data_IF_801743499241
#
_entry.id   IF_801743499241
#
_cell.length_a   1.000
_cell.length_b   1.000
_cell.length_c   1.000
_cell.angle_alpha   90.00
_cell.angle_beta   90.00
_cell.angle_gamma   90.00
#
_symmetry.space_group_name_H-M   'P 1'
#
loop_
_entity.id
_entity.type
_entity.pdbx_description
1 polymer ?
#
# COMPACT_ATOMS: atom_id res chain seq x y z
N UNK A 1 -24.73 16.38 -24.10
CA UNK A 1 -23.17 17.18 -24.87
C UNK A 1 -22.11 16.81 -24.10
N UNK A 2 -21.20 16.00 -23.65
CA UNK A 2 -20.16 15.67 -23.28
C UNK A 2 -19.16 16.69 -22.80
N UNK A 3 -19.63 16.82 -21.46
CA UNK A 3 -18.75 16.65 -20.01
C UNK A 3 -18.05 15.35 -19.64
N UNK A 4 -16.44 15.60 -20.31
CA UNK A 4 -15.67 14.78 -18.85
C UNK A 4 -15.20 15.19 -18.70
N UNK A 5 -15.25 15.66 -17.08
CA UNK A 5 -14.42 16.04 -16.21
C UNK A 5 -13.30 14.67 -16.29
N UNK A 6 -12.09 14.86 -16.09
CA UNK A 6 -11.15 14.46 -15.94
C UNK A 6 -10.40 13.65 -14.17
N UNK A 7 -11.19 12.57 -14.24
CA UNK A 7 -10.70 11.87 -12.77
C UNK A 7 -9.34 12.13 -12.75
N UNK A 8 -8.55 12.89 -12.00
CA UNK A 8 -7.10 13.05 -11.74
C UNK A 8 -6.81 11.22 -11.11
N UNK A 9 -6.65 10.46 -11.85
CA UNK A 9 -5.99 9.07 -11.39
C UNK A 9 -4.66 9.17 -11.76
N UNK A 10 -3.93 8.33 -10.69
CA UNK A 10 -2.26 8.22 -10.98
C UNK A 10 -2.25 7.61 -12.03
N UNK A 11 -2.91 6.94 -12.77
CA UNK A 11 -2.60 6.43 -14.37
C UNK A 11 -2.00 6.95 -15.21
N UNK A 12 -3.14 8.05 -15.13
CA UNK A 12 -2.89 9.22 -16.12
C UNK A 12 -0.94 10.39 -16.17
N UNK A 13 -0.91 10.10 -15.07
CA UNK A 13 0.10 10.49 -14.33
C UNK A 13 1.55 9.75 -14.95
N UNK A 14 1.21 8.43 -14.67
CA UNK A 14 2.26 7.51 -15.29
C UNK A 14 2.38 7.40 -16.51
N UNK A 15 1.54 7.26 -17.34
CA UNK A 15 1.51 7.53 -18.84
C UNK A 15 2.13 8.76 -19.23
N UNK A 16 1.75 10.30 -18.58
CA UNK A 16 2.40 11.78 -19.21
C UNK A 16 4.18 11.33 -19.23
N UNK A 17 4.43 10.58 -17.64
CA UNK A 17 5.82 10.65 -17.22
C UNK A 17 6.87 9.82 -18.28
N UNK A 18 6.09 8.89 -18.64
CA UNK A 18 6.79 7.43 -19.76
C UNK A 18 6.61 7.91 -20.77
N UNK A 19 5.85 8.89 -21.24
CA UNK A 19 5.71 9.65 -22.75
C UNK A 19 6.67 10.62 -22.64
N UNK A 20 6.78 11.61 -22.09
CA UNK A 20 7.97 12.27 -21.35
C UNK A 20 9.32 12.01 -21.74
N UNK A 21 9.47 10.92 -20.63
CA UNK A 21 10.66 10.54 -20.59
C UNK A 21 10.96 9.69 -22.08
N UNK A 22 10.28 9.57 -23.53
CA UNK A 22 10.44 8.90 -24.32
C UNK A 22 10.77 10.32 -25.13
N UNK A 23 10.12 11.11 -25.27
CA UNK A 23 9.84 12.16 -26.09
C UNK A 23 10.74 13.34 -25.45
N UNK A 24 10.83 13.76 -24.70
CA UNK A 24 11.45 14.71 -24.29
C UNK A 24 10.51 15.58 -24.22
N UNK A 25 9.52 16.43 -24.45
CA UNK A 25 8.50 17.30 -25.06
C UNK A 25 7.27 17.46 -24.32
N UNK A 26 6.89 17.97 -23.11
CA UNK A 26 5.95 18.05 -22.39
C UNK A 26 4.15 18.34 -23.15
N UNK A 27 4.48 18.97 -24.22
CA UNK A 27 3.27 19.47 -24.58
C UNK A 27 2.71 18.31 -25.67
N UNK A 28 4.16 18.01 -26.67
CA UNK A 28 3.60 16.46 -27.29
C UNK A 28 3.28 14.99 -26.67
N UNK A 29 3.74 15.21 -25.25
CA UNK A 29 3.30 13.78 -24.23
C UNK A 29 2.00 14.36 -23.73
N UNK A 30 1.51 15.08 -23.38
CA UNK A 30 0.01 15.84 -22.87
C UNK A 30 -0.59 15.60 -24.41
N UNK A 31 -0.21 15.63 -25.82
CA UNK A 31 -1.09 15.62 -26.97
C UNK A 31 -1.66 13.86 -26.86
N UNK A 32 -0.42 13.11 -26.87
CA UNK A 32 -0.70 11.76 -26.94
C UNK A 32 -1.11 11.08 -25.99
N UNK A 33 -1.03 12.00 -24.65
CA UNK A 33 -1.76 10.86 -23.74
C UNK A 33 -3.11 11.92 -23.40
N UNK A 34 -3.88 12.73 -23.94
CA UNK A 34 -5.01 13.06 -24.51
C UNK A 34 -5.63 12.25 -25.41
N UNK A 35 -4.53 12.19 -26.58
CA UNK A 35 -5.38 11.05 -27.87
C UNK A 35 -5.73 9.76 -27.16
N UNK A 36 -5.10 9.39 -26.18
CA UNK A 36 -5.41 7.95 -25.78
C UNK A 36 -6.45 7.83 -24.78
N UNK A 37 -6.22 9.14 -24.05
CA UNK A 37 -8.05 8.96 -22.91
C UNK A 37 -9.07 9.16 -24.25
N UNK A 38 -9.21 10.28 -24.90
CA UNK A 38 -10.00 10.11 -25.83
C UNK A 38 -11.02 8.74 -26.53
N UNK A 39 -10.30 8.06 -26.59
CA UNK A 39 -10.43 6.72 -27.12
C UNK A 39 -11.68 5.90 -26.51
N UNK A 40 -12.90 5.46 -27.61
CA UNK A 40 -13.92 4.77 -26.51
C UNK A 40 -13.06 3.39 -25.72
N UNK A 41 -12.01 2.89 -25.72
CA UNK A 41 -11.51 1.77 -25.02
C UNK A 41 -10.72 2.50 -23.53
N UNK A 42 -11.06 3.63 -23.29
CA UNK A 42 -10.37 3.72 -21.83
C UNK A 42 -11.93 4.01 -21.03
N UNK A 43 -13.01 4.06 -21.20
CA UNK A 43 -13.92 3.91 -20.14
C UNK A 43 -13.69 2.94 -18.97
N UNK A 44 -13.77 3.84 -17.95
CA UNK A 44 -13.24 3.11 -16.53
C UNK A 44 -13.09 1.92 -16.29
N UNK A 45 -14.28 1.01 -17.00
CA UNK A 45 -14.32 -0.66 -16.38
C UNK A 45 -13.41 -1.66 -17.26
N UNK A 46 -12.75 -1.72 -17.80
CA UNK A 46 -12.34 -2.71 -18.71
C UNK A 46 -10.76 -2.98 -18.12
N UNK A 47 -10.56 -3.94 -18.41
CA UNK A 47 -9.76 -5.31 -17.83
C UNK A 47 -8.57 -4.55 -18.65
N UNK A 48 -7.72 -4.19 -17.79
CA UNK A 48 -6.18 -3.30 -18.66
C UNK A 48 -5.85 -2.36 -19.43
N UNK A 49 -6.93 -1.52 -18.81
CA UNK A 49 -6.75 0.40 -18.90
C UNK A 49 -5.11 0.63 -18.82
N UNK A 50 -4.70 0.26 -17.75
CA UNK A 50 -3.54 0.59 -17.26
C UNK A 50 -2.09 0.06 -18.60
N UNK A 51 -2.52 -1.12 -18.85
CA UNK A 51 -1.33 -1.58 -19.65
C UNK A 51 -1.63 -1.52 -21.33
N UNK A 52 -3.06 -0.81 -21.83
CA UNK A 52 -3.47 -0.37 -22.90
C UNK A 52 -2.69 1.05 -23.48
N UNK A 53 -2.45 1.99 -22.28
CA UNK A 53 -2.42 3.24 -22.27
C UNK A 53 -0.74 3.72 -22.56
N UNK A 54 0.39 2.49 -21.97
CA UNK A 54 1.56 2.23 -22.04
C UNK A 54 1.77 1.63 -23.67
N UNK A 55 0.58 1.11 -23.82
CA UNK A 55 0.92 0.31 -25.61
C UNK A 55 0.63 1.23 -26.61
N UNK A 56 -0.12 2.10 -25.99
CA UNK A 56 -0.70 2.31 -26.92
C UNK A 56 0.52 4.12 -27.39
N UNK A 57 1.37 4.75 -25.99
CA UNK A 57 2.53 5.66 -26.09
C UNK A 57 2.93 4.64 -26.97
N UNK A 58 3.77 3.57 -26.83
CA UNK A 58 4.98 2.68 -27.33
C UNK A 58 4.56 2.79 -28.69
N UNK A 59 3.04 2.63 -29.15
CA UNK A 59 3.02 2.83 -30.45
C UNK A 59 3.39 3.74 -31.14
N UNK A 60 2.98 5.17 -30.57
CA UNK A 60 2.92 6.40 -31.66
C UNK A 60 4.27 6.70 -30.97
N UNK A 61 5.46 6.31 -30.20
CA UNK A 61 6.44 6.21 -30.21
C UNK A 61 7.27 5.43 -31.61
N UNK A 62 6.81 4.98 -32.32
CA UNK A 62 7.58 3.87 -33.48
C UNK A 62 7.72 4.81 -34.86
N UNK A 63 7.07 6.25 -34.62
CA UNK A 63 6.82 6.72 -36.06
C UNK A 63 7.55 8.47 -35.84
N UNK A 64 8.19 8.77 -35.14
CA UNK A 64 8.49 9.96 -34.95
C UNK A 64 9.78 10.38 -35.04
N UNK A 65 10.24 11.25 -35.19
CA UNK A 65 11.69 11.85 -35.52
C UNK A 65 12.31 11.76 -33.45
N UNK A 66 12.89 11.08 -33.26
CA UNK A 66 13.31 11.12 -31.70
C UNK A 66 14.97 11.34 -31.41
N UNK A 67 14.81 12.07 -30.29
CA UNK A 67 16.45 12.43 -29.61
C UNK A 67 16.05 13.78 -28.62
N UNK A 68 16.12 13.30 -27.08
CA UNK A 68 16.74 14.34 -26.37
C UNK A 68 16.50 13.44 -24.71
N UNK A 69 15.74 13.05 -24.28
CA UNK A 69 16.11 12.75 -22.86
C UNK A 69 16.55 11.59 -22.45
N UNK A 70 16.15 10.32 -23.34
CA UNK A 70 16.48 8.87 -22.83
C UNK A 70 17.80 8.67 -23.73
N UNK A 71 18.09 9.85 -24.95
CA UNK A 71 19.48 9.78 -24.98
C UNK A 71 20.60 10.44 -24.36
N UNK A 72 19.88 11.15 -23.44
CA UNK A 72 20.75 12.08 -22.60
C UNK A 72 21.52 10.84 -21.46
N UNK A 73 20.68 10.34 -20.55
CA UNK A 73 20.97 9.23 -19.72
C UNK A 73 21.43 8.17 -20.00
N UNK A 74 20.96 7.77 -20.66
CA UNK A 74 21.69 6.87 -21.89
C UNK A 74 22.92 6.95 -22.36
N UNK A 75 23.54 8.05 -22.84
CA UNK A 75 24.57 8.47 -23.41
C UNK A 75 26.01 8.77 -22.05
N UNK A 76 25.21 9.76 -20.97
CA UNK A 76 26.20 9.77 -20.10
C UNK A 76 27.20 8.50 -19.32
N UNK A 77 26.42 7.43 -19.41
CA UNK A 77 26.89 6.00 -18.74
C UNK A 77 26.86 5.17 -19.90
N UNK A 78 27.19 5.72 -20.97
CA UNK A 78 27.67 4.42 -22.38
C UNK A 78 26.11 3.27 -22.35
N UNK A 79 25.87 3.46 -22.19
CA UNK A 79 24.25 2.66 -22.52
C UNK A 79 23.91 2.68 -23.96
N UNK A 80 24.11 3.50 -24.66
CA UNK A 80 24.07 3.35 -26.05
C UNK A 80 23.55 2.45 -27.08
N UNK A 81 23.93 1.08 -27.13
CA UNK A 81 23.70 0.27 -27.27
C UNK A 81 22.48 -0.67 -26.89
N UNK A 82 21.91 -0.37 -26.21
CA UNK A 82 20.81 -0.27 -25.23
C UNK A 82 19.40 -0.10 -26.37
N UNK A 83 18.36 -1.46 -26.63
CA UNK A 83 17.07 -0.90 -27.75
C UNK A 83 16.02 0.31 -27.04
N UNK A 84 15.33 0.63 -27.99
CA UNK A 84 14.69 1.14 -27.04
C UNK A 84 13.10 0.47 -26.54
N UNK A 85 13.04 -0.82 -26.69
CA UNK A 85 12.16 -1.50 -26.22
C UNK A 85 12.73 -1.91 -24.91
N UNK A 86 14.38 -2.14 -24.60
CA UNK A 86 14.70 -2.79 -23.68
C UNK A 86 14.70 -1.43 -22.85
N UNK A 87 14.65 0.15 -23.25
CA UNK A 87 14.43 1.12 -22.22
C UNK A 87 13.56 1.19 -21.83
N UNK A 88 12.47 1.01 -22.91
CA UNK A 88 11.03 0.85 -22.26
C UNK A 88 10.90 -0.40 -20.78
N UNK A 89 11.09 -1.84 -21.06
CA UNK A 89 11.14 -2.67 -19.86
C UNK A 89 11.47 -1.92 -19.27
N UNK A 90 13.45 -1.53 -18.62
CA UNK A 90 14.07 -1.16 -18.01
C UNK A 90 13.42 0.08 -16.77
N UNK A 91 12.58 1.06 -17.85
CA UNK A 91 12.00 1.62 -17.20
C UNK A 91 10.68 1.25 -16.68
N UNK A 92 9.16 0.68 -16.96
CA UNK A 92 8.58 0.10 -16.44
C UNK A 92 9.04 -1.30 -15.57
N UNK A 93 9.95 -1.48 -15.58
CA UNK A 93 10.73 -2.86 -14.37
C UNK A 93 11.43 -1.60 -13.43
N UNK A 94 12.03 -0.80 -13.38
CA UNK A 94 12.91 -0.20 -12.15
C UNK A 94 11.99 0.92 -11.83
N UNK A 95 11.74 2.04 -12.70
CA UNK A 95 10.88 2.83 -12.43
C UNK A 95 9.26 2.64 -11.52
N UNK A 96 8.30 2.58 -12.71
CA UNK A 96 7.03 2.18 -12.67
C UNK A 96 6.62 1.04 -11.47
N UNK A 97 7.87 -0.03 -11.42
CA UNK A 97 7.95 -1.16 -10.30
C UNK A 97 6.77 -1.73 -11.12
N UNK A 98 6.43 -2.47 -12.07
CA UNK A 98 5.70 -3.33 -12.88
C UNK A 98 6.20 -4.93 -12.87
N UNK A 99 5.51 -5.72 -12.63
CA UNK A 99 5.45 -7.16 -12.31
C UNK A 99 5.83 -7.27 -13.99
N UNK A 100 6.73 -8.41 -14.62
CA UNK A 100 7.35 -9.55 -15.40
C UNK A 100 5.86 -9.49 -16.31
N UNK A 101 4.67 -10.14 -15.27
CA UNK A 101 3.54 -10.43 -16.14
C UNK A 101 2.41 -9.00 -16.71
N UNK A 102 2.40 -8.06 -16.15
CA UNK A 102 1.72 -6.96 -16.71
C UNK A 102 2.87 -5.86 -18.03
N UNK A 103 4.19 -6.15 -17.52
CA UNK A 103 5.74 -5.50 -18.70
C UNK A 103 4.72 -6.40 -19.57
N UNK A 104 5.13 -7.86 -20.10
CA UNK A 104 4.87 -8.71 -21.43
C UNK A 104 3.96 -8.47 -21.88
N UNK A 105 2.50 -7.91 -21.04
CA UNK A 105 1.40 -7.78 -21.82
C UNK A 105 1.73 -6.21 -22.48
N UNK A 106 2.08 -5.13 -21.96
CA UNK A 106 2.17 -4.25 -22.26
C UNK A 106 3.21 -4.16 -23.46
N UNK A 107 4.23 -4.68 -23.83
CA UNK A 107 5.60 -4.65 -24.50
C UNK A 107 5.15 -5.64 -25.61
N UNK A 108 4.08 -6.50 -25.44
CA UNK A 108 3.80 -7.90 -26.69
C UNK A 108 5.19 -8.92 -26.54
N UNK A 109 5.45 -9.14 -25.27
CA UNK A 109 6.73 -10.38 -25.71
C UNK A 109 6.82 -11.50 -24.57
N UNK A 110 6.94 -12.54 -24.69
CA UNK A 110 6.98 -13.75 -23.57
C UNK A 110 7.44 -13.14 -22.17
N UNK A 111 7.20 -13.74 -21.26
CA UNK A 111 7.76 -13.06 -19.66
C UNK A 111 9.19 -13.74 -20.02
N UNK A 112 9.28 -14.55 -20.65
CA UNK A 112 11.20 -15.82 -20.60
C UNK A 112 11.65 -14.38 -21.51
N UNK A 113 11.23 -13.62 -22.12
CA UNK A 113 11.84 -12.36 -23.24
C UNK A 113 12.24 -11.34 -22.34
N UNK A 114 11.64 -11.50 -21.59
CA UNK A 114 11.28 -10.44 -20.79
C UNK A 114 12.56 -10.48 -19.47
N UNK A 115 12.34 -11.00 -18.93
CA UNK A 115 13.23 -11.55 -18.31
C UNK A 115 15.01 -11.73 -18.80
N UNK A 116 14.95 -12.67 -19.77
CA UNK A 116 16.23 -12.13 -20.81
C UNK A 116 16.65 -10.84 -20.73
N UNK A 117 15.88 -9.90 -21.29
CA UNK A 117 16.06 -8.58 -21.67
C UNK A 117 16.55 -7.92 -19.71
N UNK A 118 16.08 -8.12 -18.83
CA UNK A 118 16.22 -7.47 -17.77
C UNK A 118 17.56 -8.09 -17.21
N UNK A 119 18.01 -9.46 -17.37
CA UNK A 119 18.72 -10.27 -16.91
C UNK A 119 20.42 -10.03 -17.82
N UNK A 120 19.88 -9.79 -18.73
CA UNK A 120 21.07 -8.81 -20.32
C UNK A 120 21.38 -7.29 -19.79
N UNK A 121 20.47 -6.57 -19.15
CA UNK A 121 20.87 -5.53 -18.59
C UNK A 121 21.46 -5.41 -17.13
N UNK A 122 21.33 -6.09 -16.45
CA UNK A 122 22.30 -6.25 -15.04
C UNK A 122 23.48 -6.68 -15.17
N UNK A 123 23.59 -7.39 -16.79
CA UNK A 123 25.26 -7.79 -16.85
C UNK A 123 25.54 -6.62 -17.37
N UNK A 124 25.17 -5.85 -18.10
CA UNK A 124 25.71 -4.50 -19.14
C UNK A 124 25.77 -3.30 -17.08
N UNK A 125 25.47 -3.77 -16.39
CA UNK A 125 25.23 -2.57 -15.08
C UNK A 125 26.83 -3.06 -14.18
N UNK A 126 26.79 -4.68 -14.41
CA UNK A 126 27.77 -5.30 -13.59
C UNK A 126 28.94 -4.98 -14.73
N UNK A 127 29.51 -5.26 -15.52
CA UNK A 127 30.25 -4.83 -16.40
C UNK A 127 31.00 -3.03 -16.56
N UNK A 128 30.13 -2.62 -15.88
CA UNK A 128 30.26 -0.61 -15.94
C UNK A 128 30.58 -0.54 -14.40
N UNK A 129 30.51 -1.43 -13.67
CA UNK A 129 31.11 -1.49 -11.72
C UNK A 129 29.72 -0.74 -11.16
N UNK A 130 28.39 -0.65 -11.96
CA UNK A 130 27.01 0.16 -11.35
C UNK A 130 26.01 -0.72 -10.42
N UNK A 131 26.02 -0.23 -9.17
CA UNK A 131 24.93 -1.08 -8.57
C UNK A 131 23.56 -1.44 -9.37
N UNK A 132 22.67 -1.84 -8.89
CA UNK A 132 21.14 -1.53 -9.28
C UNK A 132 20.53 -0.38 -8.60
N UNK A 133 21.02 -0.38 -7.30
CA UNK A 133 20.95 0.70 -6.59
C UNK A 133 21.21 2.15 -6.78
N UNK A 134 22.21 1.88 -7.12
CA UNK A 134 22.94 3.14 -7.71
C UNK A 134 22.12 3.44 -9.13
N UNK A 135 21.75 2.11 -10.30
CA UNK A 135 21.43 3.02 -11.35
C UNK A 135 20.02 3.26 -10.91
N UNK A 136 19.05 2.71 -9.87
CA UNK A 136 17.74 3.33 -9.48
C UNK A 136 17.54 4.63 -9.42
N UNK A 137 19.05 4.40 -8.20
CA UNK A 137 19.22 6.56 -8.09
C UNK A 137 18.99 7.66 -8.95
N UNK A 138 19.87 7.28 -9.84
CA UNK A 138 20.11 7.95 -10.94
C UNK A 138 19.01 7.74 -11.62
N UNK A 139 18.32 7.17 -11.88
CA UNK A 139 16.86 6.67 -13.21
C UNK A 139 15.76 7.30 -12.26
N UNK A 140 15.79 7.52 -10.93
CA UNK A 140 14.64 8.47 -10.05
C UNK A 140 14.97 9.90 -10.47
N UNK A 141 16.43 10.15 -9.56
CA UNK A 141 16.68 11.50 -9.89
C UNK A 141 16.91 12.32 -11.25
N UNK A 142 16.93 11.21 -11.76
CA UNK A 142 16.60 12.13 -13.68
C UNK A 142 15.25 12.45 -14.00
N UNK A 143 14.35 11.11 -13.97
CA UNK A 143 13.09 11.49 -13.81
C UNK A 143 12.20 12.52 -13.22
N UNK A 144 12.64 12.70 -11.81
CA UNK A 144 12.69 14.29 -11.14
C UNK A 144 12.89 15.07 -11.70
N UNK A 145 13.59 15.05 -12.72
CA UNK A 145 14.28 16.44 -13.38
C UNK A 145 13.53 16.90 -14.44
N UNK A 146 12.37 15.64 -14.97
CA UNK A 146 11.11 15.75 -15.57
C UNK A 146 10.11 16.10 -14.96
N UNK A 147 9.90 15.36 -13.74
CA UNK A 147 8.74 15.73 -13.06
C UNK A 147 8.64 17.28 -12.44
N UNK A 148 8.08 18.47 -12.75
CA UNK A 148 7.70 19.65 -12.37
C UNK A 148 6.39 19.96 -13.14
N UNK A 149 5.38 20.12 -12.48
CA UNK A 149 4.12 19.85 -11.85
C UNK A 149 2.72 19.44 -13.74
N UNK A 150 2.87 18.45 -14.04
CA UNK A 150 2.05 17.99 -14.97
C UNK A 150 0.49 17.86 -14.92
N UNK A 151 0.47 19.16 -14.39
CA UNK A 151 -1.01 20.09 -14.39
C UNK A 151 -1.05 19.88 -16.30
N UNK A 152 -2.14 19.52 -17.03
CA UNK A 152 -2.29 19.86 -18.54
C UNK A 152 -2.96 21.07 -17.67
N UNK A 153 -3.22 22.41 -17.75
CA UNK A 153 -3.81 23.23 -17.93
C UNK A 153 -3.98 23.18 -19.77
N UNK A 154 -5.10 23.04 -19.73
CA UNK A 154 -5.82 23.59 -21.07
C UNK A 154 -6.63 24.73 -20.90
N UNK A 155 -5.96 26.20 -20.89
CA UNK A 155 -6.14 27.32 -21.00
C UNK A 155 -5.81 28.18 -22.49
N UNK A 156 -6.76 28.68 -22.98
CA UNK A 156 -6.74 29.48 -24.15
C UNK A 156 -6.12 30.59 -23.04
N UNK A 157 -4.89 30.98 -24.39
CA UNK A 157 -3.62 31.64 -23.92
C UNK A 157 -3.84 33.36 -23.10
N UNK A 158 -2.85 33.72 -22.77
CA UNK A 158 -2.62 35.52 -22.79
C UNK A 158 -1.10 34.89 -21.76
N UNK A 159 0.25 35.71 -22.67
CA UNK A 159 1.06 36.06 -22.10
C UNK A 159 1.29 37.39 -20.91
N UNK A 160 1.92 37.01 -20.04
CA UNK A 160 2.82 37.52 -19.25
C UNK A 160 3.98 37.53 -18.37
N UNK A 161 5.16 37.93 -18.97
CA UNK A 161 6.47 37.95 -18.02
C UNK A 161 6.91 37.34 -16.83
N UNK A 162 8.60 37.03 -16.69
CA UNK A 162 9.58 37.07 -15.84
C UNK A 162 9.75 37.92 -14.59
N UNK A 163 10.24 38.04 -14.08
CA UNK A 163 10.90 37.96 -13.33
C UNK A 163 10.55 38.07 -11.52
N UNK A 164 10.87 37.51 -10.73
CA UNK A 164 11.69 37.75 -9.50
C UNK A 164 11.77 35.66 -8.80
N UNK A 165 13.27 36.58 -8.45
CA UNK A 165 14.55 35.40 -7.74
C UNK A 165 14.24 35.28 -6.44
N UNK A 166 14.83 33.83 -6.13
CA UNK A 166 15.81 33.92 -4.94
C UNK A 166 15.49 34.82 -3.87
N UNK A 167 14.85 34.34 -2.57
CA UNK A 167 14.73 34.23 -1.03
C UNK A 167 14.62 32.96 -0.79
N UNK A 168 15.26 31.60 -0.34
CA UNK A 168 16.10 31.85 1.04
C UNK A 168 16.77 30.01 0.78
N UNK A 169 18.31 30.92 0.32
CA UNK A 169 19.10 29.25 1.03
C UNK A 169 19.99 30.09 1.45
N UNK A 170 20.33 29.86 2.81
CA UNK A 170 21.06 30.04 4.02
C UNK A 170 20.58 30.34 5.23
N UNK A 171 20.41 29.56 5.43
CA UNK A 171 20.26 28.46 7.12
C UNK A 171 20.90 27.45 7.04
N UNK A 172 22.43 27.51 6.36
CA UNK A 172 23.97 26.67 6.42
C UNK A 172 24.04 26.11 8.36
N UNK A 173 24.11 25.08 8.49
CA UNK A 173 25.07 23.93 9.95
C UNK A 173 24.92 25.05 11.04
N UNK A 174 24.27 24.35 11.90
CA UNK A 174 24.95 24.06 13.36
C UNK A 174 24.48 23.09 14.11
N UNK A 175 24.54 21.59 13.75
CA UNK A 175 24.52 20.40 14.46
C UNK A 175 25.24 19.12 13.81
N UNK A 176 26.91 19.54 13.81
CA UNK A 176 27.45 18.17 13.89
C UNK A 176 28.16 18.02 14.80
N UNK A 177 28.02 16.58 15.69
CA UNK A 177 28.76 15.97 16.77
C UNK A 177 28.07 16.00 18.27
N UNK A 178 28.10 15.02 18.69
CA UNK A 178 27.77 13.95 19.44
C UNK A 178 27.24 13.13 20.15
N UNK A 179 27.81 11.65 19.82
CA UNK A 179 26.37 10.52 20.09
C UNK A 179 27.24 9.13 19.40
N UNK A 180 28.33 8.68 20.17
CA UNK A 180 29.08 7.66 19.87
C UNK A 180 28.43 6.24 19.12
N UNK A 181 29.74 5.28 18.48
CA UNK A 181 29.16 4.06 17.64
C UNK A 181 29.09 3.23 18.69
N UNK A 182 27.96 2.41 18.98
CA UNK A 182 28.26 0.90 19.29
C UNK A 182 27.91 0.55 18.16
N UNK A 183 29.15 -0.70 18.32
CA UNK A 183 29.33 -1.56 17.13
C UNK A 183 28.90 -3.10 17.52
N UNK A 184 27.45 -3.51 17.10
CA UNK A 184 27.05 -4.52 17.57
C UNK A 184 27.49 -5.90 16.81
N UNK A 185 28.65 -5.85 16.31
CA UNK A 185 29.01 -7.00 15.58
C UNK A 185 29.84 -7.74 16.50
N UNK A 186 29.21 -8.00 17.61
CA UNK A 186 30.77 -9.32 18.85
C UNK A 186 29.56 -10.03 19.32
N UNK A 187 28.27 -9.55 19.75
CA UNK A 187 27.40 -10.85 20.28
C UNK A 187 26.85 -12.11 19.86
N UNK A 188 27.12 -11.93 18.11
CA UNK A 188 25.97 -13.08 17.19
C UNK A 188 26.34 -14.13 17.21
N UNK A 189 27.23 -14.19 17.67
CA UNK A 189 27.67 -16.13 17.52
C UNK A 189 27.51 -17.40 18.77
N UNK A 190 26.48 -17.04 19.99
CA UNK A 190 26.09 -17.40 20.66
C UNK A 190 24.96 -17.52 21.37
N UNK A 191 24.15 -16.62 20.63
CA UNK A 191 22.64 -17.37 21.53
C UNK A 191 21.60 -17.47 20.27
N UNK A 192 20.46 -18.56 20.60
CA UNK A 192 19.68 -19.05 19.39
C UNK A 192 18.98 -17.66 18.96
N UNK A 193 18.71 -17.34 17.76
CA UNK A 193 17.66 -16.58 17.34
C UNK A 193 16.55 -16.70 18.23
N UNK A 194 16.21 -15.77 19.09
CA UNK A 194 14.89 -15.44 19.60
C UNK A 194 13.45 -14.79 18.93
N UNK A 195 13.56 -14.32 17.91
CA UNK A 195 12.67 -13.67 17.01
C UNK A 195 12.67 -12.41 17.50
N UNK A 196 11.21 -11.81 17.17
CA UNK A 196 10.90 -10.55 17.27
C UNK A 196 10.59 -10.59 19.05
N UNK A 197 10.10 -9.69 19.64
CA UNK A 197 9.50 -9.13 20.83
C UNK A 197 8.52 -7.88 20.25
N UNK A 198 7.09 -9.24 20.52
CA UNK A 198 6.32 -9.18 20.26
C UNK A 198 5.05 -7.94 21.44
N UNK A 199 5.72 -8.44 22.38
CA UNK A 199 4.90 -7.85 23.58
C UNK A 199 5.31 -5.65 23.59
N UNK A 200 6.90 -5.74 23.46
CA UNK A 200 7.51 -4.84 23.06
C UNK A 200 6.00 -3.93 22.13
N UNK A 201 6.13 -4.41 20.88
CA UNK A 201 5.44 -3.85 19.51
C UNK A 201 3.65 -3.46 20.31
N UNK A 202 3.26 -4.62 21.42
CA UNK A 202 2.32 -4.02 21.65
C UNK A 202 1.73 -3.07 23.02
N UNK A 203 3.38 -2.88 23.58
CA UNK A 203 2.66 -1.91 24.71
C UNK A 203 3.34 -0.51 24.11
N UNK A 204 3.90 -0.74 23.30
CA UNK A 204 4.72 0.76 22.85
C UNK A 204 3.72 0.99 21.53
N UNK A 205 2.55 0.30 20.88
CA UNK A 205 1.81 0.52 19.70
C UNK A 205 2.58 0.38 18.47
N UNK A 206 1.92 -0.01 17.49
CA UNK A 206 2.22 -0.42 16.40
C UNK A 206 2.92 1.02 15.70
N UNK A 207 4.11 0.43 14.49
CA UNK A 207 4.19 1.45 13.63
C UNK A 207 2.92 2.78 12.87
N UNK A 208 1.98 1.92 12.44
CA UNK A 208 0.86 2.71 11.96
C UNK A 208 0.31 3.96 13.02
N UNK A 209 0.43 3.49 14.46
CA UNK A 209 -0.77 4.09 15.74
C UNK A 209 0.35 5.33 16.27
N UNK A 210 1.75 4.66 16.18
CA UNK A 210 2.75 5.87 16.50
C UNK A 210 2.40 6.66 15.45
N UNK A 211 2.58 6.64 14.02
CA UNK A 211 2.87 7.79 12.82
C UNK A 211 1.79 8.78 13.07
N UNK A 212 0.03 7.90 13.40
CA UNK A 212 -0.83 8.39 13.10
C UNK A 212 -0.92 9.61 14.61
N UNK A 213 -0.39 9.35 15.63
CA UNK A 213 -0.47 9.72 16.76
C UNK A 213 0.10 11.34 16.41
N UNK A 214 1.33 10.77 15.99
CA UNK A 214 2.59 11.96 15.91
C UNK A 214 1.98 12.72 14.66
N UNK A 215 1.48 12.28 13.78
CA UNK A 215 0.82 13.54 12.47
C UNK A 215 -0.84 14.23 13.34
N UNK A 216 -1.63 13.66 14.33
CA UNK A 216 -2.31 13.92 14.67
C UNK A 216 -2.01 15.32 15.69
N UNK A 217 -1.00 14.88 16.62
CA UNK A 217 -0.60 15.87 17.13
C UNK A 217 0.31 17.03 17.06
N UNK A 218 1.28 16.64 15.46
CA UNK A 218 2.44 17.60 14.85
C UNK A 218 1.24 18.90 14.24
N UNK A 219 -0.28 18.44 13.64
CA UNK A 219 -0.86 18.77 12.64
C UNK A 219 -2.27 19.03 13.61
N UNK A 220 -2.34 18.89 14.73
CA UNK A 220 -3.49 19.54 15.85
C UNK A 220 -4.98 19.14 15.66
N UNK A 221 -4.84 17.99 14.33
CA UNK A 221 -6.24 17.43 13.34
C UNK A 221 -6.37 15.86 13.77
N UNK A 222 -7.65 15.61 13.78
CA UNK A 222 -7.95 13.54 13.78
C UNK A 222 -8.55 13.68 12.67
N UNK A 223 -7.49 13.71 11.05
CA UNK A 223 -7.83 14.32 10.12
C UNK A 223 -7.16 12.83 9.00
N UNK A 224 -6.41 12.12 9.46
CA UNK A 224 -5.45 11.16 8.63
C UNK A 224 -6.03 9.56 9.20
N UNK A 225 -6.68 9.14 7.94
CA UNK A 225 -6.43 7.19 8.35
C UNK A 225 -4.96 6.98 7.17
N UNK A 226 -4.06 6.00 8.07
CA UNK A 226 -3.03 5.42 7.35
C UNK A 226 -3.18 4.16 7.18
N UNK A 227 -2.68 3.52 6.65
CA UNK A 227 -2.39 2.23 6.35
C UNK A 227 -1.17 2.04 5.93
N UNK A 228 -0.13 0.87 6.69
CA UNK A 228 1.44 0.47 6.38
C UNK A 228 1.06 -0.69 5.68
N UNK A 229 1.60 -0.97 4.55
CA UNK A 229 1.83 -2.15 3.96
C UNK A 229 3.58 -2.38 3.82
N UNK A 230 3.50 -3.52 4.95
CA UNK A 230 4.68 -3.84 5.34
C UNK A 230 5.81 -4.56 4.25
N UNK A 231 4.98 -5.59 3.35
CA UNK A 231 5.02 -6.32 2.10
C UNK A 231 5.72 -5.25 1.18
N UNK A 232 4.75 -4.27 0.81
CA UNK A 232 5.21 -3.75 -0.59
C UNK A 232 6.31 -2.11 -0.32
N UNK A 233 6.73 -2.18 1.27
CA UNK A 233 7.38 -1.36 2.21
C UNK A 233 7.11 0.54 1.49
N UNK A 234 4.67 0.36 2.04
CA UNK A 234 4.00 1.68 1.60
C UNK A 234 3.21 2.12 2.55
N UNK A 235 3.31 3.19 3.13
CA UNK A 235 2.87 3.90 3.62
C UNK A 235 1.86 4.85 2.96
N UNK A 236 0.25 4.57 3.16
CA UNK A 236 -0.57 4.81 2.51
C UNK A 236 -1.47 6.11 3.55
N UNK A 237 -1.90 7.26 3.08
CA UNK A 237 -2.27 8.26 3.97
C UNK A 237 -3.36 8.89 3.58
N UNK A 238 -4.97 8.70 4.43
CA UNK A 238 -6.00 8.89 3.55
C UNK A 238 -6.00 10.65 4.45
N UNK A 239 -6.61 11.74 3.83
CA UNK A 239 -6.53 12.87 4.62
C UNK A 239 -7.77 13.24 4.11
N UNK A 240 -9.08 13.47 5.19
CA UNK A 240 -10.15 14.28 4.74
C UNK A 240 -10.51 15.60 4.81
N UNK A 241 -9.21 16.28 5.56
CA UNK A 241 -9.62 17.98 5.52
C UNK A 241 -8.81 18.40 4.24
N UNK A 242 -9.41 19.27 3.37
CA UNK A 242 -8.79 19.94 2.11
C UNK A 242 -8.31 21.19 2.68
N UNK A 243 -8.24 21.63 4.08
CA UNK A 243 -6.77 22.50 4.31
C UNK A 243 -5.97 22.06 4.34
N UNK A 244 -5.86 20.95 5.63
CA UNK A 244 -4.84 20.58 6.09
C UNK A 244 -4.16 19.27 4.29
N UNK A 245 -4.97 18.47 3.34
CA UNK A 245 -4.48 18.44 2.44
C UNK A 245 -3.48 19.35 1.72
N UNK A 246 -3.56 21.04 1.51
CA UNK A 246 -2.99 21.82 1.19
C UNK A 246 -1.52 21.43 1.46
N UNK A 247 -1.56 21.27 2.89
CA UNK A 247 0.14 20.80 3.62
C UNK A 247 0.83 19.33 3.16
N UNK A 248 0.36 18.56 1.90
CA UNK A 248 0.75 17.51 1.77
C UNK A 248 2.36 17.68 1.42
N UNK A 249 2.97 19.03 1.63
CA UNK A 249 4.57 18.35 1.27
C UNK A 249 4.98 18.16 2.59
N UNK A 250 4.57 19.60 3.96
CA UNK A 250 5.22 19.22 5.35
C UNK A 250 5.04 18.00 5.64
N UNK A 251 3.27 17.17 5.35
CA UNK A 251 3.30 15.96 6.23
C UNK A 251 3.84 14.27 5.36
N UNK A 252 4.27 15.06 3.73
CA UNK A 252 4.96 13.83 3.32
C UNK A 252 6.72 13.67 4.05
N UNK A 253 7.12 15.26 4.29
CA UNK A 253 8.58 15.67 5.06
C UNK A 253 8.31 14.91 6.55
N UNK A 254 7.01 15.06 7.40
CA UNK A 254 7.18 14.48 8.64
C UNK A 254 7.43 12.99 8.50
N UNK A 255 6.49 12.45 7.48
CA UNK A 255 6.36 10.53 7.68
C UNK A 255 7.55 10.59 7.06
N UNK A 256 8.61 10.83 5.86
CA UNK A 256 9.72 10.35 5.25
C UNK A 256 11.00 11.03 6.68
N UNK A 257 10.74 11.82 7.75
CA UNK A 257 11.33 11.82 8.81
C UNK A 257 11.14 10.47 9.78
N UNK A 258 10.19 10.34 9.85
CA UNK A 258 9.70 9.86 10.80
C UNK A 258 10.46 8.10 10.63
N UNK A 259 9.76 7.92 9.64
CA UNK A 259 10.23 6.50 8.55
C UNK A 259 11.94 6.58 8.46
N UNK A 260 12.81 7.50 8.26
CA UNK A 260 14.03 7.64 8.40
C UNK A 260 14.87 7.44 9.84
N UNK A 261 14.34 7.50 10.62
CA UNK A 261 14.88 7.74 11.92
C UNK A 261 14.22 5.96 12.22
N UNK A 262 13.34 5.11 11.62
CA UNK A 262 13.31 3.69 12.03
C UNK A 262 14.32 3.13 11.38
N UNK A 263 15.29 3.64 10.13
CA UNK A 263 15.91 2.60 8.96
C UNK A 263 15.03 1.84 8.15
N UNK A 264 13.52 2.34 7.76
CA UNK A 264 12.67 1.53 7.22
C UNK A 264 12.63 2.35 5.63
N UNK A 265 12.87 1.91 4.73
CA UNK A 265 12.87 2.48 2.98
C UNK A 265 11.62 2.15 2.44
N UNK A 266 10.44 2.98 2.90
CA UNK A 266 9.33 2.70 2.36
C UNK A 266 8.80 4.20 1.61
N UNK A 267 7.68 3.71 0.75
CA UNK A 267 7.19 4.64 -0.08
C UNK A 267 6.09 5.34 0.26
N UNK A 268 5.74 6.75 0.21
CA UNK A 268 4.68 7.32 1.13
C UNK A 268 3.75 7.95 -0.08
N UNK A 269 2.34 7.47 0.33
CA UNK A 269 1.07 8.07 -0.58
C UNK A 269 0.54 8.57 -0.16
N UNK A 270 0.01 9.73 -0.65
CA UNK A 270 -0.69 10.61 0.36
C UNK A 270 -2.10 11.53 -0.74
N UNK A 271 -3.27 10.71 -0.61
CA UNK A 271 -4.54 10.94 -0.85
C UNK A 271 -5.47 12.25 -0.16
N UNK A 272 -5.99 12.69 -0.91
CA UNK A 272 -7.48 13.79 -0.40
C UNK A 272 -7.87 12.53 -0.72
N UNK A 273 -8.85 12.30 0.37
CA UNK A 273 -10.12 11.19 0.29
C UNK A 273 -11.25 13.09 0.52
N UNK A 274 -12.35 12.89 -0.46
CA UNK A 274 -13.33 13.30 -0.47
C UNK A 274 -14.13 12.30 0.49
N UNK A 275 -14.59 12.87 1.48
CA UNK A 275 -15.39 12.53 2.81
C UNK A 275 -16.52 11.72 1.75
N UNK A 276 -16.16 10.85 1.46
CA UNK A 276 -17.26 9.62 0.12
C UNK A 276 -18.00 9.03 1.56
N UNK A 277 -19.17 9.59 1.74
CA UNK A 277 -20.30 9.47 2.18
C UNK A 277 -21.08 8.47 0.99
N UNK A 278 -20.95 7.59 1.13
CA UNK A 278 -21.53 6.49 -0.32
C UNK A 278 -22.16 7.48 -0.57
N UNK A 279 -22.66 6.71 -1.88
CA UNK A 279 -23.82 7.78 -2.63
C UNK A 279 -25.12 7.71 -2.27
N UNK A 280 -25.10 7.15 -1.13
CA UNK A 280 -26.76 7.18 0.02
C UNK A 280 -25.62 7.57 1.42
N UNK A 281 -26.11 8.79 0.99
CA UNK A 281 -25.65 9.74 3.00
C UNK A 281 -26.15 9.40 4.10
N UNK A 282 -27.82 9.31 3.65
CA UNK A 282 -28.68 8.60 4.76
C UNK A 282 -28.11 7.34 5.29
N UNK A 283 -27.38 6.56 4.40
CA UNK A 283 -26.82 4.96 4.74
C UNK A 283 -26.05 4.75 5.76
N UNK A 284 -24.88 5.75 5.28
CA UNK A 284 -23.92 6.44 6.15
C UNK A 284 -24.17 6.70 7.49
N UNK A 285 -25.30 7.80 7.94
CA UNK A 285 -25.79 8.12 9.21
C UNK A 285 -26.43 7.52 9.94
N UNK A 286 -27.14 6.35 9.10
CA UNK A 286 -27.90 5.00 10.10
C UNK A 286 -26.91 4.12 10.75
N UNK A 287 -25.71 3.66 9.91
CA UNK A 287 -24.34 2.58 10.14
C UNK A 287 -23.62 3.47 11.37
N UNK A 288 -23.68 4.87 11.43
CA UNK A 288 -22.78 5.75 12.55
C UNK A 288 -23.99 5.85 13.58
N UNK A 289 -25.30 5.84 13.76
CA UNK A 289 -25.79 6.04 14.83
C UNK A 289 -25.81 4.39 15.21
N UNK A 290 -26.07 3.54 14.41
CA UNK A 290 -26.22 2.16 15.12
C UNK A 290 -25.32 1.70 15.34
N UNK A 291 -23.92 1.94 14.91
CA UNK A 291 -22.57 2.17 15.65
C UNK A 291 -22.35 2.17 17.29
N UNK A 292 -22.46 3.83 17.52
CA UNK A 292 -22.45 4.61 18.63
C UNK A 292 -23.92 3.70 20.03
N UNK A 293 -25.04 3.05 19.06
CA UNK A 293 -25.94 2.15 20.04
C UNK A 293 -25.66 0.45 20.18
N UNK A 294 -24.22 0.26 19.47
CA UNK A 294 -24.09 -0.99 19.83
C UNK A 294 -24.99 -2.14 19.40
N UNK A 295 -25.45 -1.38 17.73
CA UNK A 295 -26.18 -2.00 16.63
C UNK A 295 -25.71 -2.60 16.14
N UNK A 296 -25.34 -4.14 15.68
CA UNK A 296 -24.65 -4.49 14.42
C UNK A 296 -25.65 -4.62 13.04
N UNK A 297 -25.73 -3.13 12.78
CA UNK A 297 -26.78 -3.27 11.41
C UNK A 297 -25.76 -2.21 10.28
N UNK A 298 -26.13 -3.41 9.15
CA UNK A 298 -24.85 -2.66 7.84
C UNK A 298 -26.30 -2.85 6.57
N UNK A 299 -25.49 -2.45 5.56
CA UNK A 299 -26.05 -2.18 4.07
C UNK A 299 -26.00 -3.78 3.35
N UNK A 300 -26.90 -5.05 3.11
CA UNK A 300 -26.86 -5.69 2.59
C UNK A 300 -26.47 -6.30 1.23
N UNK A 301 -27.05 -5.42 0.38
CA UNK A 301 -26.78 -5.12 -0.92
C UNK A 301 -27.35 -3.79 -1.37
N UNK A 302 -26.68 -2.99 -2.75
CA UNK A 302 -26.78 -1.60 -3.33
C UNK A 302 -27.84 -2.25 -4.79
N UNK A 303 -28.21 -1.44 -4.99
CA UNK A 303 -28.58 -1.14 -6.38
C UNK A 303 -27.26 -0.57 -7.81
N UNK A 304 -27.88 -0.56 -8.91
CA UNK A 304 -26.76 -0.39 -10.03
C UNK A 304 -26.30 1.40 -9.35
N UNK A 305 -27.44 1.81 -8.90
CA UNK A 305 -27.32 3.24 -8.14
C UNK A 305 -26.69 3.70 -7.16
N UNK A 306 -26.73 2.65 -6.44
CA UNK A 306 -25.50 2.60 -5.34
C UNK A 306 -26.27 2.89 -4.19
N UNK A 307 -27.59 2.64 -4.04
CA UNK A 307 -28.66 2.79 -3.20
C UNK A 307 -28.62 1.58 -2.24
N UNK A 308 -28.87 1.42 -0.84
CA UNK A 308 -28.84 0.45 0.09
C UNK A 308 -30.16 0.12 -0.86
N UNK A 309 -30.25 -1.36 -0.67
CA UNK A 309 -31.38 -2.24 -1.32
C UNK A 309 -32.00 -3.08 -0.23
N UNK A 310 -31.11 -3.45 0.85
CA UNK A 310 -31.73 -4.24 2.31
C UNK A 310 -30.58 -3.39 3.26
N UNK A 311 -31.22 -3.79 4.42
CA UNK A 311 -30.62 -4.19 5.61
C UNK A 311 -30.65 -5.29 6.32
N UNK A 312 -29.20 -5.56 7.36
CA UNK A 312 -28.72 -6.32 7.18
C UNK A 312 -29.21 -6.35 9.04
N UNK A 313 -29.33 -6.96 9.88
CA UNK A 313 -29.43 -6.51 11.52
C UNK A 313 -29.07 -8.31 11.97
N UNK A 314 -27.75 -7.80 12.33
CA UNK A 314 -27.17 -9.07 12.64
C UNK A 314 -26.95 -9.25 14.66
N UNK A 315 -27.73 -10.38 15.05
CA UNK A 315 -27.94 -10.93 16.04
C UNK A 315 -27.51 -12.43 16.43
N UNK A 316 -27.10 -13.01 17.82
CA UNK A 316 -26.90 -14.09 17.99
C UNK A 316 -28.01 -14.92 17.82
N UNK A 317 -27.33 -16.68 17.93
CA UNK A 317 -28.37 -17.38 17.12
C UNK A 317 -29.15 -17.95 18.32
N UNK A 318 -28.59 -17.52 19.53
CA UNK A 318 -28.97 -17.97 21.02
C UNK A 318 -30.05 -16.62 21.56
N UNK A 319 -30.26 -15.47 20.76
CA UNK A 319 -31.11 -14.25 21.50
C UNK A 319 -31.93 -14.96 21.82
N UNK A 320 -32.49 -14.19 22.86
CA UNK A 320 -33.75 -14.65 23.59
C UNK A 320 -34.74 -13.41 22.76
N UNK A 321 -36.08 -14.43 22.52
CA UNK A 321 -37.00 -13.73 21.69
C UNK A 321 -37.54 -12.03 22.14
N UNK A 322 -37.87 -12.02 23.26
CA UNK A 322 -38.36 -10.61 23.91
C UNK A 322 -36.63 -9.67 23.81
N UNK A 323 -35.69 -10.03 23.37
CA UNK A 323 -34.42 -9.10 22.68
C UNK A 323 -34.43 -9.33 21.34
N UNK A 324 -34.49 -10.07 21.02
CA UNK A 324 -34.48 -9.84 19.32
C UNK A 324 -35.34 -8.94 19.27
N UNK A 325 -36.52 -9.07 19.75
CA UNK A 325 -37.94 -8.00 18.91
C UNK A 325 -37.59 -6.81 19.43
N UNK A 326 -37.00 -6.62 20.70
CA UNK A 326 -36.60 -4.93 20.84
C UNK A 326 -34.82 -4.61 20.14
N UNK A 327 -34.37 -5.24 19.85
CA UNK A 327 -33.30 -5.18 18.72
C UNK A 327 -34.09 -4.82 17.30
N UNK A 328 -34.91 -5.62 17.07
CA UNK A 328 -35.32 -4.76 15.64
C UNK A 328 -36.14 -3.84 15.97
N UNK A 329 -36.67 -3.55 16.84
CA UNK A 329 -37.56 -2.70 17.04
C UNK A 329 -36.65 -1.31 17.09
N UNK A 330 -35.38 -1.53 17.56
CA UNK A 330 -34.62 0.07 17.92
C UNK A 330 -33.86 0.10 16.53
N UNK A 331 -33.78 -1.12 15.66
CA UNK A 331 -32.93 -1.29 14.36
C UNK A 331 -34.06 -0.27 13.52
N UNK A 332 -35.30 -0.51 13.24
CA UNK A 332 -36.35 -0.43 12.43
C UNK A 332 -36.77 1.76 12.92
N UNK A 333 -36.67 1.72 14.10
CA UNK A 333 -36.38 3.32 14.56
C UNK A 333 -35.31 3.88 14.28
N UNK A 334 -33.91 3.51 14.32
CA UNK A 334 -33.33 4.27 13.06
C UNK A 334 -33.19 4.47 11.73
N UNK A 335 -33.76 3.71 11.64
CA UNK A 335 -34.03 3.75 9.49
C UNK A 335 -35.18 4.38 9.66
N UNK A 336 -36.22 4.47 10.32
CA UNK A 336 -37.05 5.15 10.35
C UNK A 336 -37.02 6.87 10.46
N UNK A 337 -36.16 7.10 11.72
CA UNK A 337 -35.66 8.47 12.17
C UNK A 337 -34.44 9.22 10.33
N UNK A 338 -34.37 8.53 9.48
CA UNK A 338 -33.66 8.79 8.50
C UNK A 338 -34.54 8.77 7.46
N UNK A 339 -35.71 8.62 7.44
CA UNK A 339 -37.00 8.10 6.32
C UNK A 339 -36.01 7.26 5.49
N UNK A 340 -35.01 5.97 5.62
CA UNK A 340 -34.39 4.98 4.83
C UNK A 340 -35.63 4.20 4.34
N UNK A 341 -36.03 3.74 2.98
CA UNK A 341 -37.17 2.96 2.54
C UNK A 341 -36.99 1.17 2.41
N UNK A 342 -35.36 0.97 2.26
CA UNK A 342 -35.06 -0.55 1.91
C UNK A 342 -35.72 -1.39 3.47
N UNK A 343 -36.25 -2.06 3.05
CA UNK A 343 -36.27 -3.69 4.00
C UNK A 343 -34.77 -4.13 5.17
N UNK A 344 -35.34 -4.19 6.07
CA UNK A 344 -34.69 -4.52 7.51
C UNK A 344 -35.11 -6.07 7.46
N UNK A 345 -33.87 -7.03 6.95
CA UNK A 345 -33.52 -8.59 8.06
C UNK A 345 -32.83 -8.75 8.13
N UNK A 346 -32.96 -9.66 9.11
CA UNK A 346 -32.52 -10.51 10.36
C UNK A 346 -31.62 -11.54 9.97
N UNK A 347 -30.60 -11.71 10.61
CA UNK A 347 -29.15 -12.45 10.16
C UNK A 347 -28.85 -13.05 11.68
N UNK A 348 -28.65 -14.62 11.71
CA UNK A 348 -28.02 -14.90 13.25
C UNK A 348 -26.51 -15.36 12.40
N UNK A 349 -26.07 -15.12 14.30
CA UNK A 349 -24.82 -15.71 14.10
C UNK A 349 -24.31 -16.38 14.98
N UNK A 350 -23.18 -17.34 15.01
CA UNK A 350 -22.15 -17.61 16.33
C UNK A 350 -21.79 -16.96 17.11
N UNK A 351 -22.44 -15.82 18.33
CA UNK A 351 -21.58 -15.20 18.99
C UNK A 351 -20.09 -15.55 19.69
N UNK A 352 -19.84 -16.77 19.91
CA UNK A 352 -18.80 -17.26 20.53
C UNK A 352 -17.63 -17.57 19.25
N UNK A 353 -18.00 -17.73 18.48
CA UNK A 353 -16.92 -17.71 16.87
C UNK A 353 -17.07 -15.84 16.42
N UNK A 354 -17.44 -15.75 16.42
CA UNK A 354 -17.58 -14.19 16.09
C UNK A 354 -16.59 -13.24 16.87
N UNK A 355 -17.25 -13.18 18.44
CA UNK A 355 -16.15 -12.85 19.27
C UNK A 355 -14.90 -13.47 19.59
N UNK A 356 -14.63 -14.55 19.21
CA UNK A 356 -13.42 -14.89 19.19
C UNK A 356 -12.53 -14.83 17.90
N UNK A 357 -13.31 -14.60 16.61
CA UNK A 357 -12.32 -14.30 15.72
C UNK A 357 -12.27 -12.54 15.84
N UNK A 358 -13.11 -11.70 16.47
CA UNK A 358 -12.60 -10.36 16.82
C UNK A 358 -11.47 -10.02 17.29
N UNK A 359 -11.43 -10.72 18.87
CA UNK A 359 -10.72 -10.78 19.69
C UNK A 359 -9.11 -11.62 18.85
N UNK A 360 -9.47 -11.92 18.29
CA UNK A 360 -7.83 -12.87 17.75
C UNK A 360 -7.26 -11.85 16.27
N UNK A 361 -8.39 -11.25 15.73
CA UNK A 361 -7.98 -10.32 14.33
C UNK A 361 -6.96 -8.95 15.22
N UNK A 362 -7.76 -8.75 16.47
CA UNK A 362 -7.02 -7.36 17.10
C UNK A 362 -5.27 -7.64 17.47
N UNK A 363 -5.32 -8.79 16.96
CA UNK A 363 -3.30 -9.61 17.35
C UNK A 363 -2.77 -9.26 16.47
N UNK A 364 -3.27 -9.01 15.25
CA UNK A 364 -3.12 -9.31 13.42
C UNK A 364 -1.93 -8.60 13.62
N UNK A 365 -1.46 -7.07 13.91
CA UNK A 365 -1.17 -6.03 13.46
C UNK A 365 0.41 -6.19 14.03
N UNK A 366 0.27 -6.74 15.39
CA UNK A 366 2.00 -7.16 16.00
C UNK A 366 2.38 -7.86 15.01
N UNK A 367 1.75 -9.23 14.28
CA UNK A 367 2.30 -10.19 14.00
C UNK A 367 2.60 -9.64 12.67
N UNK A 368 2.07 -9.03 11.89
CA UNK A 368 2.52 -8.13 10.82
C UNK A 368 3.72 -7.57 10.74
N UNK A 369 3.54 -6.72 11.84
CA UNK A 369 5.09 -5.35 11.80
C UNK A 369 5.90 -6.44 12.72
N UNK A 370 5.99 -6.96 13.77
CA UNK A 370 6.87 -8.00 14.37
C UNK A 370 8.15 -8.64 13.45
N UNK A 371 7.23 -9.32 12.35
CA UNK A 371 7.68 -10.52 11.85
C UNK A 371 8.20 -9.84 9.84
N UNK A 372 7.27 -9.31 9.59
CA UNK A 372 7.12 -8.63 8.29
C UNK A 372 8.53 -7.29 8.11
N UNK A 373 8.54 -6.85 9.16
CA UNK A 373 10.03 -5.70 8.69
C UNK A 373 11.19 -6.60 9.31
N UNK A 374 11.22 -7.72 10.33
CA UNK A 374 12.24 -8.45 10.01
C UNK A 374 12.75 -9.75 9.00
N UNK A 375 13.63 -8.90 8.05
CA UNK A 375 13.59 -9.22 7.00
C UNK A 375 14.51 -10.53 7.14
N UNK A 376 15.46 -10.86 7.72
CA UNK A 376 16.02 -12.22 8.65
C UNK A 376 14.78 -13.49 8.73
N UNK A 377 13.75 -13.38 8.90
CA UNK A 377 12.47 -13.92 8.87
C UNK A 377 12.08 -14.37 7.70
N UNK A 378 12.12 -13.73 6.69
CA UNK A 378 11.96 -14.17 5.07
C UNK A 378 10.19 -14.64 5.17
N UNK A 379 9.30 -14.05 6.34
CA UNK A 379 7.76 -14.35 5.84
C UNK A 379 7.08 -13.63 4.99
N UNK A 380 6.37 -14.33 4.21
CA UNK A 380 5.29 -14.23 3.28
C UNK A 380 3.83 -13.77 4.00
N UNK A 381 3.44 -13.96 4.74
CA UNK A 381 1.85 -14.12 5.24
C UNK A 381 2.00 -14.47 6.70
N UNK A 382 1.12 -13.97 7.65
CA UNK A 382 0.45 -14.55 8.49
C UNK A 382 -1.16 -14.57 8.62
N UNK A 383 -1.67 -15.96 8.62
CA UNK A 383 -3.09 -15.99 8.40
C UNK A 383 -4.02 -16.65 9.95
N UNK A 384 -5.21 -16.29 10.42
CA UNK A 384 -5.45 -16.51 11.72
C UNK A 384 -6.49 -16.72 11.09
N UNK A 385 -6.53 -18.17 11.69
CA UNK A 385 -8.16 -18.76 11.67
C UNK A 385 -8.55 -19.09 13.02
N UNK A 386 -9.69 -18.43 13.34
CA UNK A 386 -10.31 -18.75 14.54
C UNK A 386 -12.13 -19.07 14.44
N UNK A 387 -11.74 -20.00 12.95
CA UNK A 387 -13.46 -20.41 13.12
C UNK A 387 -13.53 -21.88 13.64
N UNK A 388 -12.95 -22.20 14.37
CA UNK A 388 -13.05 -23.33 15.32
C UNK A 388 -12.91 -22.99 16.41
N UNK A 389 -12.66 -23.98 17.50
CA UNK A 389 -12.39 -23.79 19.15
C UNK A 389 -10.76 -23.52 19.33
N UNK A 390 -10.28 -24.58 18.41
CA UNK A 390 -8.91 -24.40 18.50
C UNK A 390 -8.26 -23.79 16.95
N UNK A 391 -7.76 -22.38 17.55
CA UNK A 391 -7.00 -20.99 16.48
C UNK A 391 -5.69 -21.64 16.23
N UNK A 392 -5.90 -21.37 14.43
CA UNK A 392 -4.36 -21.79 13.92
C UNK A 392 -4.10 -20.73 13.59
N UNK A 393 -2.47 -20.16 13.79
CA UNK A 393 -1.93 -19.49 13.17
C UNK A 393 -1.18 -20.18 12.00
N UNK A 394 -1.41 -20.00 11.01
CA UNK A 394 -0.69 -20.30 9.57
C UNK A 394 0.41 -18.99 9.70
N UNK A 395 1.65 -19.21 9.50
CA UNK A 395 2.92 -18.79 9.19
C UNK A 395 3.46 -19.16 7.74
N UNK A 396 3.66 -18.46 6.64
CA UNK A 396 4.09 -18.70 5.49
C UNK A 396 5.41 -18.17 5.02
N UNK A 397 6.53 -18.89 4.65
CA UNK A 397 7.74 -18.19 4.86
C UNK A 397 8.27 -18.45 3.09
N UNK A 398 8.99 -17.76 2.90
CA UNK A 398 9.71 -17.59 1.33
C UNK A 398 10.96 -18.72 1.34
N UNK A 399 11.10 -19.75 2.50
CA UNK A 399 12.17 -20.59 2.80
C UNK A 399 11.65 -21.82 2.04
N UNK A 400 13.02 -22.13 1.16
CA UNK A 400 12.79 -24.01 0.09
C UNK A 400 12.84 -24.57 1.76
N UNK A 401 11.92 -25.30 1.38
CA UNK A 401 12.89 -27.15 2.34
C UNK A 401 13.94 -27.28 2.26
N UNK A 402 15.03 -26.88 1.67
CA UNK A 402 16.21 -26.84 1.64
C UNK A 402 17.48 -26.53 2.05
N UNK A 403 16.30 -25.25 2.53
CA UNK A 403 17.06 -24.11 3.31
C UNK A 403 17.56 -24.30 4.65
N UNK A 404 19.16 -24.18 4.77
CA UNK A 404 19.94 -25.21 6.12
C UNK A 404 19.27 -24.20 7.46
N UNK A 405 18.97 -22.76 7.47
CA UNK A 405 18.36 -22.43 8.58
C UNK A 405 16.84 -21.89 8.72
N UNK A 406 16.39 -22.67 7.94
CA UNK A 406 14.79 -22.60 8.11
C UNK A 406 13.73 -23.35 9.21
N UNK A 407 15.06 -24.55 10.13
CA UNK A 407 14.15 -24.27 11.38
C UNK A 407 14.65 -23.73 12.23
N UNK A 408 15.97 -23.47 12.88
CA UNK A 408 15.97 -22.51 13.45
C UNK A 408 15.24 -20.81 13.41
N UNK A 409 14.58 -20.26 12.29
CA UNK A 409 14.15 -19.28 11.70
C UNK A 409 12.77 -19.45 12.40
N UNK A 410 12.15 -20.88 11.76
CA UNK A 410 11.12 -21.43 12.29
C UNK A 410 10.86 -21.44 13.91
N UNK A 411 11.60 -22.01 14.73
CA UNK A 411 11.72 -22.10 15.87
C UNK A 411 11.68 -20.85 16.71
N UNK A 412 12.12 -19.78 16.14
CA UNK A 412 12.37 -18.22 16.23
C UNK A 412 10.71 -17.60 16.45
N UNK A 413 10.06 -17.79 15.04
CA UNK A 413 9.08 -17.17 14.92
C UNK A 413 7.99 -17.84 15.75
N UNK A 414 7.98 -19.44 16.03
CA UNK A 414 7.13 -20.13 17.06
C UNK A 414 7.16 -19.85 18.38
N UNK A 415 8.69 -19.68 18.81
CA UNK A 415 8.93 -18.91 20.31
C UNK A 415 8.29 -17.92 20.19
N UNK A 416 8.80 -16.95 19.62
CA UNK A 416 7.83 -15.27 19.97
C UNK A 416 6.51 -15.33 19.83
N UNK A 417 5.77 -15.94 19.07
CA UNK A 417 4.62 -16.32 19.01
C UNK A 417 3.90 -16.50 20.40
N UNK A 418 4.89 -17.58 20.71
CA UNK A 418 4.19 -18.33 21.98
C UNK A 418 4.55 -17.69 22.95
N UNK A 419 5.81 -17.11 23.22
CA UNK A 419 6.11 -16.09 24.47
C UNK A 419 4.78 -14.38 24.30
N UNK A 420 4.38 -14.35 23.58
CA UNK A 420 3.19 -13.54 23.06
C UNK A 420 2.29 -13.45 23.83
N UNK A 421 1.39 -14.42 23.40
CA UNK A 421 0.63 -15.00 23.71
C UNK A 421 0.09 -15.91 25.30
N UNK A 422 1.64 -16.21 25.51
CA UNK A 422 1.47 -16.59 26.80
C UNK A 422 1.66 -15.31 27.74
N UNK A 423 2.14 -14.02 27.55
CA UNK A 423 2.09 -13.08 28.63
C UNK A 423 0.39 -12.86 28.93
N UNK A 424 0.47 -11.85 30.41
CA UNK A 424 -0.94 -11.54 31.13
C UNK A 424 -1.38 -11.52 30.28
N UNK A 425 -1.41 -9.85 29.79
CA UNK A 425 -2.02 -8.73 29.25
C UNK A 425 -2.43 -9.85 27.78
N UNK A 426 -1.94 -10.04 26.86
CA UNK A 426 -2.77 -10.86 25.95
C UNK A 426 -3.63 -12.00 26.10
N UNK A 427 -2.79 -13.10 27.28
CA UNK A 427 -4.10 -13.94 27.86
C UNK A 427 -5.58 -13.41 28.21
N UNK A 428 -5.65 -12.00 28.16
CA UNK A 428 -6.80 -11.47 28.79
C UNK A 428 -7.93 -11.62 27.25
N UNK A 429 -6.92 -11.21 25.97
CA UNK A 429 -7.23 -10.78 25.21
C UNK A 429 -7.63 -12.00 24.26
N UNK A 430 -6.93 -13.40 24.32
CA UNK A 430 -7.66 -14.35 23.77
C UNK A 430 -8.14 -15.44 24.40
N UNK A 431 -8.24 -15.29 26.00
CA UNK A 431 -9.53 -15.62 27.18
C UNK A 431 -8.87 -17.36 27.05
N UNK A 432 -7.54 -17.71 26.38
CA UNK A 432 -7.20 -19.00 26.91
C UNK A 432 -7.84 -20.07 25.87
N UNK A 433 -8.37 -19.20 24.94
CA UNK A 433 -8.66 -20.09 23.58
C UNK A 433 -7.15 -21.27 23.54
N UNK A 434 -7.32 -22.42 23.27
CA UNK A 434 -6.70 -23.11 22.49
C UNK A 434 -6.30 -22.74 21.35
N UNK A 435 -5.04 -22.68 20.57
CA UNK A 435 -4.21 -22.83 19.88
C UNK A 435 -3.01 -23.49 18.91
N UNK A 436 -3.12 -23.61 17.94
CA UNK A 436 -1.89 -24.22 16.94
C UNK A 436 -0.92 -23.28 16.23
N UNK A 437 0.35 -23.10 16.16
CA UNK A 437 1.55 -22.17 15.37
C UNK A 437 1.48 -23.75 14.63
N UNK A 438 1.05 -23.14 13.18
CA UNK A 438 1.81 -23.74 11.71
C UNK A 438 3.18 -22.85 11.20
N UNK A 439 3.87 -23.32 10.61
CA UNK A 439 4.93 -22.93 10.07
C UNK A 439 4.94 -23.44 8.81
N UNK A 440 5.26 -23.16 7.98
CA UNK A 440 4.79 -23.30 5.89
C UNK A 440 5.93 -23.14 5.66
N UNK A 441 6.83 -23.61 4.44
CA UNK A 441 7.97 -22.95 3.58
C UNK A 441 7.40 -22.49 2.17
N UNK A 442 8.05 -22.21 0.89
CA UNK A 442 7.58 -21.39 0.43
C UNK A 442 6.68 -22.64 -1.21
N UNK A 443 6.37 -23.41 -0.72
CA UNK A 443 6.16 -24.67 -1.40
C UNK A 443 4.39 -25.45 -0.37
N UNK A 444 4.34 -24.40 0.65
CA UNK A 444 3.26 -24.59 1.29
C UNK A 444 3.40 -26.24 1.93
N UNK A 445 4.55 -26.96 2.20
CA UNK A 445 4.89 -28.01 3.10
C UNK A 445 5.52 -27.20 4.83
N UNK A 446 4.55 -27.99 5.46
CA UNK A 446 4.79 -27.66 7.40
C UNK A 446 6.17 -27.73 7.49
N UNK A 447 6.81 -26.97 8.01
CA UNK A 447 8.26 -27.09 8.40
C UNK A 447 8.08 -27.73 9.92
N UNK A 448 8.99 -29.32 10.03
CA UNK A 448 9.00 -29.96 11.26
C UNK A 448 9.94 -29.09 12.23
N UNK A 449 9.71 -28.97 13.30
CA UNK A 449 10.41 -28.59 14.09
C UNK A 449 10.72 -29.56 15.52
N UNK A 450 12.04 -29.66 15.68
CA UNK A 450 12.33 -30.66 16.51
C UNK A 450 12.99 -30.07 17.54
N UNK A 451 12.62 -29.85 18.85
CA UNK A 451 12.97 -29.38 19.92
C UNK A 451 14.42 -30.03 20.78
#
# INVERSE_FOLDING_TARGET
MDGSTFVHSKQVNDWLLFTQFFIGDKEKSQEIVKAWLIKPSTKFQRNHVMERGFRYILKQMKGENRRRVSKVLLSEYSFKSIKEIDQAIILLHYYFQLEIKKIARIVRKSKREIRKRLFSFLQVLSTKGITVHTFNNILHAEIMTISLPLTPVVTKGIKINRKKTALYSLLILHFLIVGGAMNSGIVEKTQAKQGPDLLTIYRDGTFEQQLKKDLEETFQKESFAIKINFEESEVSIGIFDEVLYRQKAEIITFVNQFLKEKDIPYIVQLDYMEETIGDDEIAYQVIIEANAKGIKLWPGDYSEQEKVMEWVLALPDAIELVTEHAEVTRAQGILKKYNHKAPLIVSHYDKDRVDRQERWLELTPYFEEGFLLGKEYNIESISINAYTKEVSIDVYTYFLMKDTNKEEIARAVKRSIDQFLQSEEVKQIVQNDAYTINIYSAGKKKIKIHY
#
